data_IF_909396496180
#
_entry.id   IF_909396496180
#
_cell.length_a   1.000
_cell.length_b   1.000
_cell.length_c   1.000
_cell.angle_alpha   90.00
_cell.angle_beta   90.00
_cell.angle_gamma   90.00
#
_symmetry.space_group_name_H-M   'P 1'
#
loop_
_entity.id
_entity.type
_entity.pdbx_description
1 polymer ?
#
# COMPACT_ATOMS: atom_id res chain seq x y z
N UNK A 1 8.53 -0.36 8.84
CA UNK A 1 7.87 0.19 10.19
C UNK A 1 8.12 1.57 9.68
N UNK A 2 8.55 2.62 9.33
CA UNK A 2 9.33 3.49 9.25
C UNK A 2 7.86 4.15 8.07
N UNK A 3 8.13 3.51 7.22
CA UNK A 3 6.72 4.49 6.14
C UNK A 3 4.98 4.26 6.81
N UNK A 4 4.85 3.11 7.62
CA UNK A 4 3.14 3.35 8.19
C UNK A 4 3.23 4.56 9.02
N UNK A 5 3.89 4.57 9.87
CA UNK A 5 4.24 6.09 10.64
C UNK A 5 4.12 6.76 9.86
N UNK A 6 5.57 7.39 9.29
CA UNK A 6 5.08 8.67 7.82
C UNK A 6 3.43 8.57 7.14
N UNK A 7 3.41 7.35 6.98
CA UNK A 7 1.90 7.70 6.19
C UNK A 7 1.05 8.62 6.58
N UNK A 8 0.57 8.15 7.77
CA UNK A 8 -0.15 8.98 9.21
C UNK A 8 -0.10 10.45 8.80
N UNK A 9 1.17 10.97 8.35
CA UNK A 9 1.46 12.62 8.36
C UNK A 9 1.38 12.98 6.86
N UNK A 10 0.85 12.04 6.03
CA UNK A 10 0.68 12.24 4.50
C UNK A 10 -0.75 12.04 3.99
N UNK A 11 -1.68 10.92 5.21
CA UNK A 11 -2.91 10.92 4.62
C UNK A 11 -3.76 11.78 4.29
N UNK A 12 -3.58 12.90 5.12
CA UNK A 12 -4.50 14.22 4.25
C UNK A 12 -4.15 15.09 2.60
N UNK A 13 -2.78 14.54 2.65
CA UNK A 13 -2.71 14.81 1.47
C UNK A 13 -3.07 14.08 0.42
N UNK A 14 -3.37 12.92 0.55
CA UNK A 14 -3.45 11.97 -0.62
C UNK A 14 -5.14 12.31 -0.52
N UNK A 15 -5.90 12.40 0.63
CA UNK A 15 -7.59 12.90 0.78
C UNK A 15 -7.75 14.31 -0.03
N UNK A 16 -6.59 15.37 0.03
CA UNK A 16 -6.86 16.04 -0.42
C UNK A 16 -6.87 16.29 -2.07
N UNK A 17 -6.00 15.01 -2.67
CA UNK A 17 -6.60 14.60 -4.07
C UNK A 17 -7.84 13.82 -4.31
N UNK A 18 -8.58 13.21 -3.30
CA UNK A 18 -9.52 12.63 -3.89
C UNK A 18 -9.16 10.56 -3.47
N UNK A 19 -7.88 10.78 -2.48
CA UNK A 19 -7.62 9.41 -2.30
C UNK A 19 -7.60 8.70 -1.62
N UNK A 20 -8.22 7.76 -0.91
CA UNK A 20 -7.83 7.53 0.65
C UNK A 20 -6.56 6.36 0.97
N UNK A 21 -6.22 6.34 1.53
CA UNK A 21 -5.09 5.51 1.70
C UNK A 21 -5.34 4.40 2.94
N UNK A 22 -5.34 3.08 2.30
CA UNK A 22 -4.86 2.08 3.45
C UNK A 22 -3.77 1.45 3.30
N UNK A 23 -2.98 0.93 4.78
CA UNK A 23 -2.11 -0.13 4.62
C UNK A 23 -2.64 -1.58 4.50
N UNK A 24 -1.51 -2.73 4.28
CA UNK A 24 -1.94 -4.01 4.03
C UNK A 24 -0.59 -4.68 4.14
N UNK A 25 -0.57 -5.68 5.38
CA UNK A 25 0.17 -6.74 5.70
C UNK A 25 -0.17 -8.14 6.23
N UNK A 26 0.25 -9.04 6.22
CA UNK A 26 0.15 -10.35 6.37
C UNK A 26 -0.31 -10.49 8.08
N UNK A 27 -0.13 -9.70 8.85
CA UNK A 27 0.16 -9.58 10.59
C UNK A 27 -1.77 -9.90 10.82
N UNK A 28 -1.68 -10.66 11.63
CA UNK A 28 -2.58 -10.81 12.45
C UNK A 28 -3.41 -9.50 12.68
N UNK A 29 -5.23 -9.20 12.51
CA UNK A 29 -5.76 -8.25 13.14
C UNK A 29 -5.40 -7.42 14.06
N UNK A 30 -5.48 -8.49 15.51
CA UNK A 30 -4.55 -7.89 16.74
C UNK A 30 -3.55 -7.43 17.04
N UNK A 31 -2.64 -7.84 16.11
CA UNK A 31 -1.23 -6.65 16.10
C UNK A 31 -1.61 -5.81 15.59
N UNK A 32 -2.44 -5.66 14.45
CA UNK A 32 -2.60 -4.29 13.58
C UNK A 32 -3.44 -2.97 14.12
N UNK A 33 -4.52 -4.02 15.16
CA UNK A 33 -4.89 -2.66 16.50
C UNK A 33 -4.30 -2.49 16.77
N UNK A 34 -3.47 -3.02 17.68
CA UNK A 34 -2.13 -3.05 18.43
C UNK A 34 -0.96 -1.76 18.04
N UNK A 35 -1.04 -2.05 16.59
CA UNK A 35 -0.46 -0.97 16.11
C UNK A 35 -0.94 0.56 16.07
N UNK A 36 -2.05 0.70 15.21
CA UNK A 36 -3.06 2.02 15.00
C UNK A 36 -2.92 2.35 16.78
N UNK A 37 -3.50 1.63 17.35
CA UNK A 37 -3.77 2.32 18.80
C UNK A 37 -1.96 2.90 19.00
N UNK A 38 -1.18 2.07 18.99
CA UNK A 38 0.65 2.73 19.44
C UNK A 38 0.59 3.68 18.51
N UNK A 39 0.97 3.84 17.10
CA UNK A 39 1.13 4.97 16.02
C UNK A 39 0.16 6.18 15.98
N UNK A 40 -0.95 6.00 16.66
CA UNK A 40 -2.15 7.12 15.94
C UNK A 40 -2.46 6.90 14.52
N UNK A 41 -2.04 6.12 13.91
CA UNK A 41 -2.52 5.46 12.61
C UNK A 41 -4.05 6.09 12.27
N UNK A 42 -4.29 6.93 11.30
CA UNK A 42 -6.17 7.50 11.27
C UNK A 42 -6.28 6.50 9.67
N UNK A 43 -5.90 5.85 9.02
CA UNK A 43 -5.72 4.72 7.73
C UNK A 43 -6.16 3.36 8.50
N UNK A 44 -7.18 2.55 7.57
CA UNK A 44 -7.12 1.19 7.80
C UNK A 44 -6.34 0.72 7.50
N UNK A 45 -5.76 -0.58 8.24
CA UNK A 45 -4.37 -1.05 8.12
C UNK A 45 -5.28 -2.76 8.23
N UNK A 46 -5.14 -3.17 6.62
CA UNK A 46 -5.68 -4.50 6.33
C UNK A 46 -5.00 -5.83 6.74
N UNK A 47 -5.15 -6.62 7.28
CA UNK A 47 -4.75 -7.96 7.18
C UNK A 47 -4.81 -9.17 5.37
N UNK A 48 -3.57 -9.23 5.50
CA UNK A 48 -3.85 -10.09 4.19
C UNK A 48 -3.68 -11.81 4.63
N UNK A 49 -5.04 -12.27 5.25
CA UNK A 49 -4.87 -13.53 5.44
C UNK A 49 -4.18 -14.72 4.74
N UNK A 50 -3.10 -15.16 4.75
CA UNK A 50 -2.82 -16.38 3.49
C UNK A 50 -1.93 -15.78 2.91
N UNK A 51 -1.50 -14.12 2.26
CA UNK A 51 -1.29 -13.74 1.52
C UNK A 51 -1.48 -13.90 0.80
N UNK A 52 -3.21 -13.81 0.07
CA UNK A 52 -4.01 -14.12 -1.09
C UNK A 52 -3.83 -12.84 -1.78
N UNK A 53 -3.58 -11.48 -1.69
CA UNK A 53 -3.28 -10.37 -2.11
C UNK A 53 -2.64 -10.56 -2.91
N UNK A 54 -0.95 -10.55 -1.68
CA UNK A 54 0.06 -10.90 -2.30
C UNK A 54 0.63 -12.04 -3.69
N UNK A 55 0.18 -12.89 -3.11
CA UNK A 55 0.46 -13.78 -4.41
C UNK A 55 -0.25 -13.59 -5.14
N UNK A 56 -2.19 -13.06 -5.44
CA UNK A 56 -2.84 -12.54 -6.58
C UNK A 56 -1.79 -11.79 -7.47
N UNK A 57 -1.54 -10.96 -6.66
CA UNK A 57 -0.64 -9.15 -7.45
C UNK A 57 0.91 -9.98 -7.94
N UNK A 58 0.95 -11.16 -7.83
CA UNK A 58 2.47 -11.76 -7.69
C UNK A 58 3.50 -10.69 -7.69
N UNK A 59 3.12 -10.54 -6.54
CA UNK A 59 4.94 -9.68 -5.89
C UNK A 59 5.14 -9.70 -4.41
N UNK A 60 4.61 -11.62 -4.18
CA UNK A 60 5.26 -12.33 -2.89
C UNK A 60 6.93 -12.12 -3.49
N UNK A 61 7.70 -12.20 -2.05
CA UNK A 61 8.81 -12.05 -2.36
C UNK A 61 9.21 -13.73 -1.64
N UNK A 62 9.75 -14.58 -2.97
CA UNK A 62 10.43 -15.90 -2.64
C UNK A 62 11.55 -15.94 -2.17
N UNK A 63 12.65 -14.75 -1.88
CA UNK A 63 13.69 -15.08 -1.34
C UNK A 63 13.62 -15.38 0.20
N UNK A 64 12.34 -15.73 0.59
CA UNK A 64 12.20 -16.29 1.77
C UNK A 64 11.65 -17.53 1.86
N UNK A 65 11.98 -18.75 2.44
CA UNK A 65 11.33 -19.97 1.64
C UNK A 65 10.73 -20.08 3.25
N UNK A 66 10.12 -21.82 3.16
CA UNK A 66 9.09 -22.35 4.02
C UNK A 66 9.62 -22.39 5.43
N UNK A 67 9.43 -22.19 6.58
CA UNK A 67 10.58 -22.28 8.20
C UNK A 67 10.68 -20.74 8.25
N UNK A 68 10.92 -19.79 7.48
CA UNK A 68 11.66 -18.63 8.15
C UNK A 68 10.46 -17.70 8.74
N UNK A 69 10.72 -16.78 9.55
CA UNK A 69 9.81 -16.09 10.28
C UNK A 69 9.47 -14.83 9.58
N UNK A 70 9.72 -14.63 7.91
CA UNK A 70 9.54 -13.58 7.15
C UNK A 70 8.83 -14.40 5.73
N UNK A 71 8.42 -15.83 5.83
CA UNK A 71 8.48 -16.24 4.63
C UNK A 71 6.50 -16.02 4.41
N UNK A 72 6.46 -14.95 2.99
CA UNK A 72 5.09 -14.82 2.42
C UNK A 72 5.32 -13.07 2.76
N UNK A 73 6.34 -12.78 2.88
CA UNK A 73 6.61 -11.02 2.80
C UNK A 73 5.97 -10.77 1.51
N UNK A 74 5.17 -9.85 1.46
CA UNK A 74 5.12 -8.98 -0.15
C UNK A 74 6.28 -8.06 -0.62
N UNK A 75 6.95 -8.08 -1.67
CA UNK A 75 8.05 -6.81 -2.07
C UNK A 75 7.06 -5.55 -1.53
N UNK A 76 7.76 -4.60 -1.31
CA UNK A 76 6.87 -3.36 -0.42
C UNK A 76 6.73 -2.78 -1.81
N UNK A 77 5.49 -2.21 -2.03
CA UNK A 77 4.58 -1.74 -2.80
C UNK A 77 3.81 -1.35 -2.89
N UNK A 78 3.12 0.27 -3.43
CA UNK A 78 1.72 0.94 -3.70
C UNK A 78 1.13 0.44 -4.35
N UNK A 79 -0.19 0.31 -4.85
CA UNK A 79 -0.97 0.24 -5.51
C UNK A 79 -2.46 1.22 -5.61
N UNK A 80 -2.38 2.23 -6.72
CA UNK A 80 -3.47 2.82 -6.58
C UNK A 80 -4.57 1.88 -7.31
N UNK A 81 -5.62 1.74 -6.60
CA UNK A 81 -7.39 1.01 -7.26
C UNK A 81 -8.15 2.23 -7.33
N UNK A 82 -8.87 2.28 -8.44
CA UNK A 82 -10.21 2.92 -8.60
C UNK A 82 -11.35 2.43 -8.56
N UNK A 83 -12.60 2.96 -8.20
CA UNK A 83 -14.05 2.52 -7.52
C UNK A 83 -14.45 1.19 -8.20
N UNK A 84 -14.04 1.20 -9.68
CA UNK A 84 -14.21 -0.06 -10.41
C UNK A 84 -13.16 -1.46 -10.38
N UNK A 85 -12.21 -1.23 -9.04
CA UNK A 85 -11.50 -2.27 -8.71
C UNK A 85 -10.25 -2.38 -9.34
N UNK A 86 -9.96 -1.35 -10.89
CA UNK A 86 -8.74 -1.66 -11.67
C UNK A 86 -7.18 -0.71 -10.90
N UNK A 87 -6.90 -1.41 -11.31
CA UNK A 87 -5.48 -1.13 -10.45
C UNK A 87 -4.55 -0.08 -11.67
N UNK A 88 -4.76 1.28 -11.20
CA UNK A 88 -4.30 2.67 -12.03
C UNK A 88 -3.07 3.10 -11.79
N UNK A 89 -2.34 2.42 -11.05
CA UNK A 89 -0.91 2.45 -10.66
C UNK A 89 -0.21 1.24 -9.71
N UNK A 90 0.36 0.87 -10.51
CA UNK A 90 1.56 -0.49 -9.53
C UNK A 90 2.82 0.13 -9.58
N UNK A 91 3.48 0.25 -7.72
CA UNK A 91 4.88 0.27 -8.00
C UNK A 91 5.08 -0.84 -6.81
N UNK A 92 5.65 -2.03 -7.62
CA UNK A 92 5.89 -2.94 -6.69
C UNK A 92 7.56 -2.93 -7.22
N UNK A 93 8.46 -2.65 -5.97
CA UNK A 93 9.97 -2.60 -6.39
C UNK A 93 11.15 -3.41 -5.67
N UNK A 94 11.09 -4.47 -6.45
CA UNK A 94 12.37 -5.61 -6.51
C UNK A 94 13.09 -5.70 -5.09
N UNK A 95 13.44 -4.31 -4.88
CA UNK A 95 14.41 -4.26 -4.18
C UNK A 95 13.67 -3.04 -3.15
N UNK A 96 14.09 -3.60 -1.22
CA UNK A 96 13.56 -2.46 -0.61
C UNK A 96 14.44 -1.29 -0.41
N UNK A 97 15.21 -0.99 -1.22
CA UNK A 97 16.31 0.20 -0.91
C UNK A 97 15.76 1.39 -1.61
N UNK A 98 15.10 1.18 -2.91
CA UNK A 98 14.91 2.77 -3.67
C UNK A 98 13.14 2.89 -3.30
N UNK A 99 13.06 3.31 -2.43
CA UNK A 99 11.86 3.80 -1.52
C UNK A 99 11.94 5.03 -2.21
N UNK A 100 11.01 5.76 -2.97
CA UNK A 100 10.64 6.64 -3.64
C UNK A 100 9.92 7.69 -2.79
N UNK A 101 10.52 8.70 -2.54
CA UNK A 101 9.74 9.66 -1.35
C UNK A 101 8.37 10.02 -1.41
N UNK A 102 7.34 10.16 -0.53
CA UNK A 102 5.97 10.02 -0.32
C UNK A 102 5.73 11.39 -1.53
N UNK A 103 6.48 12.50 -1.91
CA UNK A 103 6.12 13.46 -2.35
C UNK A 103 6.16 13.16 -4.02
N UNK A 104 7.17 12.41 -4.67
CA UNK A 104 7.42 11.51 -5.75
C UNK A 104 5.93 10.70 -5.88
N UNK A 105 5.09 9.86 -4.94
CA UNK A 105 4.73 9.37 -4.80
C UNK A 105 3.04 9.77 -5.05
N UNK A 106 3.33 10.88 -4.10
CA UNK A 106 1.60 12.23 -4.29
C UNK A 106 1.56 12.45 -5.62
N UNK A 107 2.15 12.93 -6.13
CA UNK A 107 2.44 13.38 -7.70
C UNK A 107 1.91 12.14 -9.11
N UNK A 108 3.04 11.26 -8.38
CA UNK A 108 2.56 9.91 -9.69
C UNK A 108 0.48 9.75 -9.05
N UNK A 109 0.09 9.45 -7.99
CA UNK A 109 -1.30 9.25 -7.75
C UNK A 109 -2.01 10.55 -8.19
N UNK A 110 -1.84 11.78 -8.08
CA UNK A 110 -2.53 12.72 -8.59
C UNK A 110 -2.90 12.60 -10.33
N UNK A 111 -1.77 12.43 -10.76
CA UNK A 111 -1.56 12.02 -12.45
C UNK A 111 -2.27 11.20 -12.86
N UNK A 112 -2.29 10.12 -11.62
CA UNK A 112 -3.29 9.00 -12.35
C UNK A 112 -4.55 9.47 -11.86
N UNK A 113 -4.93 9.76 -10.92
CA UNK A 113 -6.21 10.22 -10.75
C UNK A 113 -7.38 11.47 -12.06
N UNK A 114 -6.27 12.45 -12.15
CA UNK A 114 -6.44 13.16 -13.41
C UNK A 114 -6.59 12.46 -14.77
N UNK A 115 -5.81 11.32 -15.02
CA UNK A 115 -6.02 10.86 -15.99
C UNK A 115 -6.90 9.56 -16.00
N UNK A 116 -7.93 9.50 -14.90
CA UNK A 116 -9.02 8.31 -14.85
C UNK A 116 -10.23 9.12 -14.88
N UNK A 117 -10.44 10.56 -14.85
CA UNK A 117 -11.28 11.22 -14.18
C UNK A 117 -11.31 12.13 -15.77
N UNK A 118 -10.42 12.02 -16.60
CA UNK A 118 -10.32 12.63 -17.96
C UNK A 118 -10.99 11.48 -18.74
N UNK A 119 -10.79 10.19 -18.38
CA UNK A 119 -11.41 9.23 -19.38
C UNK A 119 -13.23 8.70 -18.71
N UNK A 120 -13.31 9.17 -18.24
CA UNK A 120 -14.89 9.27 -17.59
C UNK A 120 -15.91 10.03 -18.53
N UNK A 121 -15.21 10.66 -19.67
CA UNK A 121 -15.75 12.18 -19.89
C UNK A 121 -16.25 11.90 -21.88
N UNK A 122 -16.16 10.37 -22.16
CA UNK A 122 -16.26 10.23 -23.43
C UNK A 122 -17.40 9.23 -23.45
#
# INVERSE_FOLDING_TARGET
>A
MRQLVELTDWQERFEAVGVRVAAMTYDAVDKLAAFQEKHGARYPVLSDAGAAHVNALGIRNQEYGEGHGAYGVAHPGIFLIDAGGIIRLKRALPGYRDRPPFDELLTAVTIAVDAAEGQQGE
#
